data_IF_042134367288
#
_entry.id   IF_042134367288
#
_cell.length_a   1.000
_cell.length_b   1.000
_cell.length_c   1.000
_cell.angle_alpha   90.00
_cell.angle_beta   90.00
_cell.angle_gamma   90.00
#
_symmetry.space_group_name_H-M   'P 1'
#
loop_
_entity.id
_entity.type
_entity.pdbx_description
1 polymer ?
#
# COMPACT_ATOMS: atom_id res chain seq x y z
N UNK A 1 70.76 -10.60 7.63
CA UNK A 1 70.26 -9.58 6.96
C UNK A 1 68.77 -8.72 7.84
N UNK A 2 69.03 -7.98 8.77
CA UNK A 2 67.96 -7.89 9.66
C UNK A 2 66.91 -6.60 8.82
N UNK A 3 65.71 -7.29 8.98
CA UNK A 3 64.74 -6.13 8.54
C UNK A 3 64.28 -4.99 9.26
N UNK A 4 65.56 -4.06 9.40
CA UNK A 4 64.86 -3.07 10.48
C UNK A 4 63.46 -2.41 10.20
N UNK A 5 62.29 -2.67 11.16
CA UNK A 5 61.08 -2.50 10.84
C UNK A 5 61.02 -1.24 11.27
N UNK A 6 60.45 -0.16 10.36
CA UNK A 6 60.29 1.41 9.89
C UNK A 6 59.06 1.29 10.66
N UNK A 7 59.07 1.76 12.05
CA UNK A 7 56.93 2.66 12.22
C UNK A 7 57.38 3.63 12.06
N UNK A 8 56.74 3.58 10.24
CA UNK A 8 56.50 5.18 10.44
C UNK A 8 55.06 5.81 11.37
N UNK A 9 55.61 6.43 12.33
CA UNK A 9 54.18 7.11 12.38
C UNK A 9 53.19 7.96 11.54
N UNK A 10 52.39 7.69 11.23
CA UNK A 10 51.31 7.93 10.05
C UNK A 10 50.34 9.54 10.55
N UNK A 11 51.41 10.28 10.14
CA UNK A 11 50.27 11.93 10.33
C UNK A 11 49.36 11.59 9.18
N UNK A 12 48.55 11.70 9.55
CA UNK A 12 46.99 11.62 9.15
C UNK A 12 47.09 13.44 8.11
N UNK A 13 47.64 13.58 7.02
CA UNK A 13 47.28 14.92 6.62
C UNK A 13 46.48 15.08 5.75
N UNK A 14 45.69 16.27 5.48
CA UNK A 14 44.34 16.49 5.28
C UNK A 14 44.48 16.44 4.03
N UNK A 15 43.54 14.99 3.17
CA UNK A 15 43.83 14.92 2.13
C UNK A 15 42.69 14.74 1.51
N UNK A 16 42.08 15.40 0.11
CA UNK A 16 40.60 15.94 -0.45
C UNK A 16 40.67 14.13 -1.31
N UNK A 17 39.89 13.79 -1.61
CA UNK A 17 39.90 12.41 -2.87
C UNK A 17 38.44 12.54 -2.79
N UNK A 18 38.20 13.04 -4.63
CA UNK A 18 37.03 12.78 -4.98
C UNK A 18 36.50 11.35 -4.89
N UNK A 19 35.43 10.88 -4.34
CA UNK A 19 34.69 9.34 -3.94
C UNK A 19 34.27 9.07 -5.20
N UNK A 20 33.89 9.90 -6.38
CA UNK A 20 33.10 9.02 -7.27
C UNK A 20 34.42 8.48 -8.64
N UNK A 21 35.33 8.27 -7.77
CA UNK A 21 36.56 7.59 -9.30
C UNK A 21 36.24 6.55 -8.13
N UNK A 22 36.13 6.40 -7.07
CA UNK A 22 36.33 4.96 -6.41
C UNK A 22 34.69 4.54 -6.61
N UNK A 23 33.75 4.61 -7.47
CA UNK A 23 32.74 4.44 -7.61
C UNK A 23 33.05 2.73 -9.15
N UNK A 24 32.16 1.82 -8.16
CA UNK A 24 32.20 0.82 -9.62
C UNK A 24 31.37 1.37 -11.21
N UNK A 25 32.20 1.43 -11.87
CA UNK A 25 31.47 1.78 -13.13
C UNK A 25 30.11 0.82 -14.09
N UNK A 26 29.94 -0.27 -13.13
CA UNK A 26 28.94 -1.10 -13.80
C UNK A 26 27.64 -1.23 -12.84
N UNK A 27 27.74 -0.55 -11.77
CA UNK A 27 26.62 -0.62 -10.55
C UNK A 27 26.33 1.01 -10.00
N UNK A 28 27.42 1.87 -10.45
CA UNK A 28 27.49 3.18 -9.90
C UNK A 28 27.30 3.36 -8.65
N UNK A 29 28.02 2.28 -7.85
CA UNK A 29 28.17 2.46 -6.36
C UNK A 29 29.16 2.24 -5.77
N UNK A 30 29.94 2.42 -4.26
CA UNK A 30 31.17 2.33 -3.83
C UNK A 30 31.96 1.00 -4.34
N UNK A 31 32.61 0.78 -4.42
CA UNK A 31 33.77 -0.27 -5.09
C UNK A 31 33.65 -1.14 -3.35
N UNK A 32 33.04 -2.34 -3.87
CA UNK A 32 33.20 -3.35 -2.74
C UNK A 32 33.87 -4.18 -3.16
N UNK A 33 35.32 -4.44 -1.61
CA UNK A 33 35.66 -5.63 -1.79
C UNK A 33 34.94 -7.30 -1.29
N UNK A 34 35.51 -8.04 -2.50
CA UNK A 34 36.92 -8.33 -3.33
C UNK A 34 36.83 -7.32 -4.60
N UNK A 35 37.71 -6.56 -4.82
CA UNK A 35 37.76 -5.82 -6.20
C UNK A 35 38.50 -6.42 -7.19
N UNK A 36 38.10 -6.26 -8.47
CA UNK A 36 38.33 -7.02 -9.66
C UNK A 36 38.80 -6.01 -10.78
N UNK A 37 40.42 -5.94 -11.25
CA UNK A 37 40.98 -5.22 -11.76
C UNK A 37 41.48 -6.24 -13.36
N UNK A 38 41.39 -5.35 -14.88
CA UNK A 38 41.44 -5.63 -15.60
C UNK A 38 42.76 -5.54 -15.82
N UNK A 39 43.54 -6.38 -16.90
CA UNK A 39 45.29 -6.75 -17.63
C UNK A 39 45.62 -4.75 -17.78
N UNK A 40 44.81 -3.99 -18.01
CA UNK A 40 44.77 -2.42 -18.02
C UNK A 40 44.60 -1.32 -16.91
N UNK A 41 44.09 -2.27 -16.23
CA UNK A 41 43.68 -1.25 -14.74
C UNK A 41 42.36 -0.59 -14.30
N UNK A 42 41.21 -0.91 -15.09
CA UNK A 42 40.12 -1.13 -15.15
C UNK A 42 39.26 -1.31 -13.67
N UNK A 43 38.62 -1.39 -12.75
CA UNK A 43 38.61 -1.79 -11.70
C UNK A 43 36.57 -1.76 -11.33
N UNK A 44 36.17 -3.37 -10.89
CA UNK A 44 35.12 -3.81 -10.70
C UNK A 44 34.48 -4.44 -9.47
N UNK A 45 33.53 -4.53 -8.68
CA UNK A 45 33.29 -5.34 -7.83
C UNK A 45 33.00 -6.41 -8.18
N UNK A 46 33.75 -7.39 -7.66
CA UNK A 46 33.39 -8.75 -7.71
C UNK A 46 31.91 -9.56 -8.27
N UNK A 47 30.52 -8.69 -7.22
CA UNK A 47 29.56 -9.23 -7.51
C UNK A 47 28.96 -8.42 -8.48
N UNK A 48 29.71 -7.69 -9.05
CA UNK A 48 29.37 -6.69 -10.88
C UNK A 48 30.07 -7.79 -12.06
N UNK A 49 31.18 -8.11 -11.50
CA UNK A 49 31.93 -8.89 -12.39
C UNK A 49 30.84 -10.26 -12.85
N UNK A 50 30.50 -11.29 -11.77
CA UNK A 50 29.21 -12.25 -11.53
C UNK A 50 28.33 -11.68 -12.54
N UNK A 51 28.11 -10.43 -12.70
CA UNK A 51 27.16 -10.66 -13.50
C UNK A 51 27.37 -10.40 -14.98
N UNK A 52 28.58 -9.98 -15.35
CA UNK A 52 28.53 -9.68 -16.87
C UNK A 52 28.60 -10.82 -17.76
N UNK A 53 28.14 -10.96 -19.06
CA UNK A 53 27.49 -11.80 -19.74
C UNK A 53 28.78 -12.48 -20.28
N UNK A 54 29.84 -11.74 -20.50
CA UNK A 54 31.59 -12.15 -20.62
C UNK A 54 32.47 -11.93 -19.51
N UNK A 55 32.98 -12.97 -19.02
CA UNK A 55 34.31 -13.10 -17.82
C UNK A 55 35.05 -12.86 -18.16
N UNK A 56 35.71 -13.20 -19.54
CA UNK A 56 36.94 -12.98 -20.33
C UNK A 56 37.28 -11.68 -21.33
N UNK A 57 36.37 -10.56 -20.86
CA UNK A 57 36.97 -8.92 -21.73
C UNK A 57 35.99 -7.83 -20.75
N UNK A 58 36.81 -7.13 -20.85
CA UNK A 58 36.60 -5.84 -19.84
C UNK A 58 35.66 -5.16 -20.52
N UNK A 59 34.67 -4.91 -19.74
CA UNK A 59 33.32 -3.65 -20.37
C UNK A 59 33.54 -2.41 -20.36
N UNK A 60 34.49 -2.05 -19.86
CA UNK A 60 34.90 -0.78 -19.94
C UNK A 60 36.32 -0.30 -21.33
N UNK A 61 37.32 -1.59 -21.60
CA UNK A 61 38.14 -1.16 -22.48
C UNK A 61 37.70 -2.37 -23.20
N UNK A 62 36.70 -3.10 -23.63
CA UNK A 62 36.46 -3.92 -24.13
C UNK A 62 37.64 -5.04 -25.12
N UNK A 63 38.71 -4.91 -24.08
CA UNK A 63 39.51 -5.90 -24.59
C UNK A 63 39.36 -7.51 -24.19
N UNK A 64 40.17 -8.26 -24.48
CA UNK A 64 40.12 -9.58 -23.62
C UNK A 64 41.01 -10.07 -22.86
N UNK A 65 40.75 -10.20 -21.52
CA UNK A 65 41.07 -9.94 -20.20
C UNK A 65 40.64 -10.72 -19.18
N UNK A 66 41.72 -11.42 -18.18
CA UNK A 66 41.30 -11.89 -17.23
C UNK A 66 41.11 -11.26 -15.82
N UNK A 67 40.56 -10.92 -15.15
CA UNK A 67 40.02 -9.85 -14.12
C UNK A 67 41.02 -10.56 -12.81
N UNK A 68 41.73 -9.88 -12.25
CA UNK A 68 42.50 -10.12 -10.76
C UNK A 68 42.22 -9.55 -9.56
N UNK A 69 42.27 -10.10 -8.67
CA UNK A 69 41.67 -9.39 -7.59
C UNK A 69 42.71 -8.23 -7.07
N UNK A 70 42.28 -6.92 -6.70
CA UNK A 70 43.15 -5.90 -6.28
C UNK A 70 43.49 -5.53 -5.41
N UNK A 71 44.41 -6.03 -4.39
CA UNK A 71 44.31 -5.86 -3.26
C UNK A 71 44.95 -4.67 -2.74
N UNK A 72 45.30 -3.86 -3.43
CA UNK A 72 46.20 -2.39 -3.34
C UNK A 72 44.58 -1.42 -3.05
N UNK A 73 44.25 -1.62 -3.98
CA UNK A 73 43.24 -0.61 -4.18
C UNK A 73 41.86 -1.18 -2.61
N UNK A 74 41.72 -2.21 -3.19
CA UNK A 74 40.91 -2.74 -1.47
C UNK A 74 41.36 -1.74 0.27
N UNK A 75 43.05 -1.95 0.42
CA UNK A 75 43.84 -1.34 1.08
C UNK A 75 43.23 0.18 1.36
N UNK A 76 43.05 0.75 0.38
CA UNK A 76 42.74 2.23 -0.28
C UNK A 76 41.46 2.44 0.68
N UNK A 77 40.53 1.40 -0.33
CA UNK A 77 38.66 1.53 0.45
C UNK A 77 38.69 0.89 2.01
N UNK A 78 39.89 0.56 2.32
CA UNK A 78 39.42 0.40 3.53
C UNK A 78 40.10 1.82 4.64
N UNK A 79 40.87 2.30 3.93
CA UNK A 79 41.71 3.63 4.56
C UNK A 79 40.65 4.76 4.60
N UNK A 80 39.83 4.90 3.99
CA UNK A 80 39.48 6.10 3.42
C UNK A 80 37.87 6.26 4.59
N UNK A 81 38.02 6.72 5.35
CA UNK A 81 36.95 7.07 6.36
C UNK A 81 36.39 8.29 5.82
N UNK A 82 34.91 8.07 6.19
CA UNK A 82 33.89 8.87 5.53
C UNK A 82 33.04 9.29 6.72
N UNK A 83 32.48 10.29 7.04
CA UNK A 83 31.51 11.17 8.06
C UNK A 83 30.00 10.55 7.63
N UNK A 84 29.34 9.69 8.36
CA UNK A 84 28.04 9.62 8.19
C UNK A 84 27.01 10.62 7.34
N UNK A 85 26.57 10.28 6.55
CA UNK A 85 25.29 11.45 6.21
C UNK A 85 24.53 12.19 6.69
N UNK A 86 24.61 11.21 8.07
CA UNK A 86 23.39 11.64 9.06
C UNK A 86 24.44 12.30 10.43
N UNK A 87 25.41 12.94 9.77
CA UNK A 87 26.21 13.44 11.12
C UNK A 87 25.53 14.51 11.32
N UNK A 88 24.69 15.59 10.36
CA UNK A 88 23.50 16.92 10.80
C UNK A 88 22.73 16.65 12.01
N UNK A 89 22.50 15.05 12.03
CA UNK A 89 21.26 14.61 13.30
C UNK A 89 21.91 13.76 14.84
N UNK A 90 23.72 14.34 14.49
CA UNK A 90 24.25 13.92 15.78
C UNK A 90 24.99 12.42 15.19
N UNK A 91 24.93 11.92 14.38
CA UNK A 91 25.69 10.60 13.97
C UNK A 91 27.28 11.07 13.86
N UNK A 92 28.17 10.73 15.26
CA UNK A 92 29.78 10.80 15.25
C UNK A 92 30.50 9.60 14.06
N UNK A 93 29.78 8.88 13.71
CA UNK A 93 30.83 7.55 12.87
C UNK A 93 31.15 8.10 11.81
N UNK A 94 32.29 7.63 11.35
CA UNK A 94 33.13 7.51 10.45
C UNK A 94 33.29 6.22 10.05
N UNK A 95 33.08 5.76 8.76
CA UNK A 95 33.13 4.61 7.99
C UNK A 95 33.83 4.34 6.82
N UNK A 96 34.27 3.32 6.73
CA UNK A 96 35.21 2.81 5.44
C UNK A 96 34.06 3.45 4.18
N UNK A 97 34.85 4.37 3.09
CA UNK A 97 33.89 4.71 2.17
C UNK A 97 33.03 3.10 1.40
N UNK A 98 33.44 2.83 0.93
CA UNK A 98 32.90 0.92 0.73
C UNK A 98 31.85 0.68 1.53
N UNK A 99 31.60 0.79 3.19
CA UNK A 99 31.17 0.43 4.03
C UNK A 99 29.64 1.21 4.39
N UNK A 100 29.85 3.06 3.59
CA UNK A 100 29.13 3.78 3.74
C UNK A 100 27.71 3.86 3.97
N UNK A 101 26.98 2.87 2.69
CA UNK A 101 25.53 2.89 2.58
C UNK A 101 24.71 1.67 3.35
N UNK A 102 26.20 0.86 3.96
CA UNK A 102 25.48 -0.04 5.07
C UNK A 102 25.64 0.06 6.18
N UNK A 103 26.25 1.77 6.65
CA UNK A 103 26.44 1.87 7.95
C UNK A 103 24.78 2.56 7.80
N UNK A 104 24.17 3.49 6.95
CA UNK A 104 23.29 4.32 6.77
C UNK A 104 22.07 3.29 6.74
N UNK A 105 21.78 2.31 6.29
CA UNK A 105 20.79 1.20 6.17
C UNK A 105 20.64 1.07 7.76
N UNK A 106 21.66 1.67 8.59
CA UNK A 106 20.77 1.06 10.12
C UNK A 106 21.37 1.99 11.24
N UNK A 107 21.64 3.48 10.45
CA UNK A 107 22.37 4.30 11.52
C UNK A 107 21.03 4.97 12.53
N UNK A 108 21.14 4.65 13.63
CA UNK A 108 20.76 5.17 14.51
C UNK A 108 19.92 6.45 14.53
N UNK A 109 20.71 7.49 14.45
CA UNK A 109 20.33 9.02 13.98
C UNK A 109 19.30 9.70 12.73
N UNK A 110 19.20 8.34 12.08
CA UNK A 110 18.57 8.41 10.07
C UNK A 110 17.69 9.17 10.99
N UNK A 111 16.77 10.00 9.79
CA UNK A 111 16.11 10.86 10.29
C UNK A 111 14.34 10.11 9.26
N UNK A 112 13.53 11.17 10.57
CA UNK A 112 11.81 10.64 9.51
C UNK A 112 11.51 12.16 9.35
N UNK A 113 10.87 12.54 8.49
CA UNK A 113 10.45 13.91 8.06
C UNK A 113 8.98 14.08 7.99
N UNK A 114 9.09 15.30 8.38
CA UNK A 114 7.23 15.69 8.36
C UNK A 114 6.97 15.69 6.80
N UNK A 115 5.81 15.11 6.95
CA UNK A 115 5.06 15.33 5.65
C UNK A 115 3.73 16.05 5.28
N UNK A 116 4.26 17.23 6.23
CA UNK A 116 2.85 18.12 5.82
C UNK A 116 3.80 19.30 4.97
N UNK A 117 2.98 19.76 3.76
CA UNK A 117 3.67 20.64 2.52
C UNK A 117 4.43 21.78 3.47
N UNK A 118 5.61 22.18 2.99
CA UNK A 118 6.49 23.05 3.49
C UNK A 118 6.60 23.02 4.59
N UNK A 119 6.66 21.89 5.32
CA UNK A 119 7.53 21.76 6.45
C UNK A 119 8.84 20.94 6.07
N UNK A 120 10.19 22.17 6.76
CA UNK A 120 11.42 20.80 6.21
C UNK A 120 11.77 20.04 7.72
N UNK A 121 11.02 20.11 8.48
CA UNK A 121 11.30 19.69 9.79
C UNK A 121 11.88 17.62 9.24
N UNK A 122 13.06 17.51 9.97
CA UNK A 122 13.71 16.06 9.56
C UNK A 122 14.60 16.08 10.92
N UNK A 123 14.42 14.91 11.54
CA UNK A 123 14.59 14.42 12.68
C UNK A 123 14.67 13.05 13.49
N UNK A 124 14.80 12.74 14.32
CA UNK A 124 14.55 11.54 15.22
C UNK A 124 12.69 11.30 15.18
N UNK A 125 12.62 9.57 15.07
CA UNK A 125 11.81 9.27 15.05
C UNK A 125 10.38 9.41 15.90
N UNK A 126 11.06 9.38 17.36
CA UNK A 126 10.79 9.71 18.50
C UNK A 126 10.02 10.97 19.11
N UNK A 127 10.80 12.07 17.89
CA UNK A 127 10.24 13.64 18.49
C UNK A 127 9.12 13.78 17.17
N UNK A 128 8.96 13.17 16.56
CA UNK A 128 7.95 13.29 15.18
C UNK A 128 6.32 14.16 16.14
N UNK A 129 6.11 12.91 17.41
CA UNK A 129 4.30 13.32 18.09
C UNK A 129 4.59 14.81 18.30
N UNK A 130 5.89 15.50 19.00
CA UNK A 130 6.18 16.18 19.58
C UNK A 130 5.98 17.24 18.67
N UNK A 131 6.91 17.20 17.55
CA UNK A 131 6.80 18.62 16.41
C UNK A 131 5.11 18.59 15.29
N UNK A 132 4.62 17.34 15.35
CA UNK A 132 3.50 17.34 14.95
C UNK A 132 2.29 18.02 15.95
N UNK A 133 2.09 17.84 17.32
CA UNK A 133 1.46 18.53 18.15
C UNK A 133 1.37 19.70 18.32
N UNK A 134 2.74 20.29 18.45
CA UNK A 134 3.06 21.67 18.93
C UNK A 134 3.24 22.46 17.55
N UNK A 135 3.29 21.61 16.08
CA UNK A 135 3.91 22.65 15.05
C UNK A 135 2.61 22.52 14.14
N UNK A 136 1.69 21.64 13.98
CA UNK A 136 0.95 21.77 12.88
C UNK A 136 -0.37 21.22 13.59
N UNK A 137 -0.49 21.41 14.93
CA UNK A 137 -1.69 20.92 15.76
C UNK A 137 -2.37 20.12 15.74
N UNK A 138 -1.86 18.85 15.81
CA UNK A 138 -2.14 17.31 15.17
C UNK A 138 -2.73 16.91 16.54
N UNK A 139 -3.58 15.83 16.70
CA UNK A 139 -4.33 15.38 17.97
C UNK A 139 -2.88 14.69 18.55
N UNK A 140 -2.57 14.39 19.84
CA UNK A 140 -1.36 13.85 20.78
C UNK A 140 -1.18 12.72 19.80
N UNK A 141 -0.34 11.86 20.07
CA UNK A 141 -0.39 10.09 19.66
C UNK A 141 -1.45 9.43 20.69
N UNK A 142 -1.80 8.73 20.09
CA UNK A 142 -2.86 7.37 20.84
C UNK A 142 -1.98 6.50 21.15
N UNK A 143 -1.66 6.23 22.26
CA UNK A 143 -1.28 4.51 22.58
C UNK A 143 -2.27 3.52 22.03
N UNK A 144 -1.56 2.56 21.65
CA UNK A 144 -2.11 0.81 21.87
C UNK A 144 -1.03 0.34 22.08
N UNK A 145 -2.04 -1.26 22.31
CA UNK A 145 -0.61 -2.61 22.71
C UNK A 145 -1.14 -3.48 21.06
N UNK A 146 -0.26 -3.87 20.61
CA UNK A 146 0.29 -4.89 19.81
C UNK A 146 -1.28 -5.76 20.06
N UNK A 147 -1.78 -6.57 18.98
CA UNK A 147 -2.85 -8.41 18.71
C UNK A 147 -3.94 -7.39 20.13
N UNK A 148 -3.90 -6.26 20.47
CA UNK A 148 -5.10 -5.60 20.98
C UNK A 148 -6.00 -4.79 20.38
N UNK A 149 -7.44 -5.01 20.15
CA UNK A 149 -8.27 -4.51 19.16
C UNK A 149 -8.56 -2.89 20.50
N UNK A 150 -8.90 -1.84 19.46
CA UNK A 150 -8.80 -0.54 20.20
C UNK A 150 -9.47 0.38 19.27
N UNK A 151 -10.74 1.17 19.40
CA UNK A 151 -11.54 1.64 19.05
C UNK A 151 -10.94 3.27 18.43
N UNK A 152 -10.41 3.05 16.96
CA UNK A 152 -9.84 4.91 16.20
C UNK A 152 -11.21 5.53 15.91
N UNK A 153 -11.36 6.79 16.01
CA UNK A 153 -12.22 7.44 15.62
C UNK A 153 -11.87 7.60 14.16
N UNK A 154 -13.03 7.66 13.12
CA UNK A 154 -12.36 7.99 11.72
C UNK A 154 -12.73 9.49 11.91
N UNK A 155 -11.73 10.17 11.10
CA UNK A 155 -11.54 11.70 10.92
C UNK A 155 -10.76 12.14 9.77
N UNK A 156 -10.73 12.76 9.14
CA UNK A 156 -10.38 13.03 8.06
C UNK A 156 -8.64 13.78 8.66
N UNK A 157 -7.29 13.13 7.42
CA UNK A 157 -6.29 13.97 7.90
C UNK A 157 -5.58 12.53 8.78
N UNK A 158 -4.42 13.39 9.47
CA UNK A 158 -3.32 12.33 9.99
C UNK A 158 -3.24 12.47 11.57
N UNK A 159 -2.95 11.02 11.92
CA UNK A 159 -2.76 10.77 13.81
C UNK A 159 -1.60 10.06 13.30
N UNK A 160 -1.12 10.22 14.84
CA UNK A 160 -0.09 8.99 15.35
C UNK A 160 -0.67 7.98 16.54
N UNK A 161 -0.39 7.07 15.75
CA UNK A 161 -0.57 5.75 17.04
C UNK A 161 1.05 5.35 17.68
N UNK A 162 1.14 4.87 18.71
CA UNK A 162 2.51 4.81 19.67
C UNK A 162 2.28 3.21 20.16
N UNK A 163 3.14 2.31 19.66
CA UNK A 163 2.86 0.86 20.26
C UNK A 163 3.67 1.02 21.38
N UNK A 164 2.89 0.67 22.94
CA UNK A 164 3.55 0.95 24.38
C UNK A 164 4.56 -0.02 24.56
N UNK A 165 4.83 -1.60 23.65
CA UNK A 165 5.48 -2.22 24.21
C UNK A 165 6.82 -2.23 23.39
N UNK A 166 6.89 -2.04 21.82
CA UNK A 166 7.57 -1.31 21.01
C UNK A 166 8.27 -0.57 20.77
N UNK A 167 7.40 0.86 21.05
CA UNK A 167 7.97 2.04 21.20
C UNK A 167 7.64 2.58 19.32
N UNK A 168 7.08 1.42 18.74
CA UNK A 168 7.02 2.10 17.36
C UNK A 168 5.80 3.04 17.04
N UNK A 169 6.14 3.76 15.98
CA UNK A 169 5.16 4.70 15.76
C UNK A 169 4.63 4.49 14.38
N UNK A 170 3.17 4.70 14.61
CA UNK A 170 2.57 4.50 13.03
C UNK A 170 1.76 5.41 12.78
N UNK A 171 1.53 6.28 11.19
CA UNK A 171 0.72 6.93 11.03
C UNK A 171 -0.50 6.45 10.27
N UNK A 172 -1.46 7.00 10.51
CA UNK A 172 -3.31 6.57 9.98
C UNK A 172 -3.10 8.43 9.68
N UNK A 173 -3.06 8.13 8.39
CA UNK A 173 -4.02 9.13 7.26
C UNK A 173 -4.96 8.92 6.19
N UNK A 174 -6.03 9.53 6.92
CA UNK A 174 -6.98 9.14 6.85
C UNK A 174 -7.61 10.81 5.46
N UNK A 175 -8.32 10.17 4.29
CA UNK A 175 -8.73 11.16 3.03
C UNK A 175 -9.73 10.90 2.65
N UNK A 176 -10.17 11.88 2.11
CA UNK A 176 -11.40 11.67 1.27
C UNK A 176 -11.52 10.57 -0.21
N UNK A 177 -12.61 10.33 -0.12
CA UNK A 177 -12.38 8.88 -1.12
C UNK A 177 -13.76 9.38 -2.26
N UNK A 178 -14.14 10.75 -2.05
CA UNK A 178 -15.26 10.65 -3.20
C UNK A 178 -16.56 9.99 -2.46
N UNK A 179 -17.79 9.49 -3.50
CA UNK A 179 -19.19 8.91 -3.17
C UNK A 179 -18.53 7.73 -1.95
N UNK A 180 -16.81 7.22 -2.14
CA UNK A 180 -17.08 5.92 -1.70
C UNK A 180 -16.85 6.22 0.31
N UNK A 181 -16.94 7.74 0.73
CA UNK A 181 -16.55 8.01 1.88
C UNK A 181 -15.45 8.34 2.01
N UNK A 182 -14.77 7.52 3.15
CA UNK A 182 -13.13 7.67 3.32
C UNK A 182 -12.13 6.56 2.91
N UNK A 183 -11.31 7.12 2.20
CA UNK A 183 -9.99 5.85 2.72
C UNK A 183 -8.76 6.53 4.02
N UNK A 184 -8.18 5.23 4.00
CA UNK A 184 -7.37 5.31 4.54
C UNK A 184 -6.25 4.57 4.69
N UNK A 185 -4.94 4.94 5.21
CA UNK A 185 -3.65 4.06 5.14
C UNK A 185 -3.17 4.00 7.00
N UNK A 186 -2.39 2.69 7.44
CA UNK A 186 -1.68 2.76 8.17
C UNK A 186 -0.23 2.23 7.82
N UNK A 187 0.60 3.28 7.87
CA UNK A 187 2.28 2.98 7.85
C UNK A 187 2.98 2.67 9.08
N UNK A 188 4.14 2.76 8.77
CA UNK A 188 5.21 2.52 10.40
C UNK A 188 6.01 3.63 9.81
N UNK A 189 6.20 4.88 10.93
CA UNK A 189 7.15 5.29 10.60
C UNK A 189 8.31 4.65 11.14
N UNK A 190 9.51 4.11 10.03
CA UNK A 190 10.47 3.95 10.29
C UNK A 190 11.78 4.71 9.43
N UNK A 191 12.68 5.29 9.93
CA UNK A 191 13.95 5.72 8.94
C UNK A 191 14.46 5.02 8.36
N UNK A 192 14.64 3.76 8.38
CA UNK A 192 15.34 2.28 7.82
C UNK A 192 14.48 1.68 6.78
N UNK A 193 13.69 2.23 6.55
CA UNK A 193 12.10 1.74 5.44
C UNK A 193 12.77 0.80 4.41
N UNK A 194 13.97 1.08 3.90
CA UNK A 194 14.54 0.81 2.50
C UNK A 194 15.60 -0.64 2.91
N UNK A 195 16.17 -0.55 4.15
CA UNK A 195 16.78 -1.93 5.10
C UNK A 195 15.87 -3.04 4.95
N UNK A 196 16.98 -4.01 4.56
CA UNK A 196 16.58 -5.34 4.18
C UNK A 196 15.98 -5.95 5.47
N UNK A 197 16.87 -5.50 6.52
CA UNK A 197 15.93 -6.34 7.69
C UNK A 197 14.90 -5.28 8.91
N UNK A 198 13.83 -5.36 8.71
CA UNK A 198 12.58 -4.32 9.12
C UNK A 198 11.92 -5.11 9.87
N UNK A 199 11.40 -4.53 10.61
CA UNK A 199 10.30 -4.96 11.58
C UNK A 199 9.12 -5.00 10.31
N UNK A 200 8.08 -6.12 10.61
CA UNK A 200 7.31 -6.66 9.74
C UNK A 200 5.70 -6.93 10.40
N UNK A 201 4.77 -5.47 10.21
CA UNK A 201 3.40 -5.54 10.77
C UNK A 201 2.39 -6.14 9.64
N UNK A 202 1.22 -6.42 10.81
CA UNK A 202 -0.05 -6.42 9.99
C UNK A 202 -0.79 -5.93 10.39
N UNK A 203 -1.75 -4.86 9.75
CA UNK A 203 -2.91 -4.44 10.15
C UNK A 203 -4.23 -4.80 9.79
N UNK A 204 -4.77 -5.23 10.81
CA UNK A 204 -6.65 -5.02 10.74
C UNK A 204 -7.09 -4.28 11.15
N UNK A 205 -8.18 -3.47 10.05
CA UNK A 205 -9.58 -2.68 10.28
C UNK A 205 -10.33 -3.38 10.17
N UNK A 206 -11.56 -3.19 11.02
CA UNK A 206 -13.05 -3.24 11.08
C UNK A 206 -13.58 -2.08 11.29
N UNK A 207 -14.73 -1.77 10.48
CA UNK A 207 -15.59 -1.11 10.36
C UNK A 207 -16.88 -1.76 10.61
N UNK A 208 -17.58 -1.37 12.03
CA UNK A 208 -19.16 -1.52 12.19
C UNK A 208 -19.87 -0.46 12.06
N UNK A 209 -21.22 -0.30 11.47
CA UNK A 209 -21.82 0.41 11.03
C UNK A 209 -23.40 -0.25 11.95
N UNK A 210 -23.87 0.37 13.07
CA UNK A 210 -24.76 -0.27 13.66
C UNK A 210 -26.06 0.11 13.38
N UNK A 211 -26.04 1.77 12.57
CA UNK A 211 -27.60 1.57 12.11
C UNK A 211 -27.88 0.78 10.79
N UNK A 212 -26.84 0.41 10.17
CA UNK A 212 -27.11 -0.37 9.21
C UNK A 212 -27.22 -2.27 8.99
N UNK A 213 -26.57 -2.66 10.37
CA UNK A 213 -25.83 -3.54 10.68
C UNK A 213 -24.66 -4.33 9.57
N UNK A 214 -23.93 -3.10 9.29
CA UNK A 214 -22.96 -3.30 8.26
C UNK A 214 -21.51 -3.73 8.62
N UNK A 215 -20.63 -4.77 8.33
CA UNK A 215 -19.35 -4.61 8.94
C UNK A 215 -18.47 -4.89 7.73
N UNK A 216 -17.50 -4.27 7.81
CA UNK A 216 -16.20 -4.46 6.35
C UNK A 216 -14.86 -4.36 7.39
N UNK A 217 -13.98 -5.58 6.99
CA UNK A 217 -13.13 -5.79 7.63
C UNK A 217 -11.94 -5.63 6.00
N UNK A 218 -10.47 -5.19 6.78
CA UNK A 218 -9.83 -5.19 5.60
C UNK A 218 -8.28 -5.68 6.65
N UNK A 219 -7.09 -6.40 5.97
CA UNK A 219 -6.16 -6.92 6.28
C UNK A 219 -5.23 -6.76 5.23
N UNK A 220 -4.40 -6.03 5.71
CA UNK A 220 -2.85 -5.61 5.01
C UNK A 220 -1.58 -5.25 5.92
N UNK A 221 -0.28 -5.86 5.01
CA UNK A 221 1.02 -5.58 5.50
C UNK A 221 0.93 -4.16 5.64
N UNK A 222 1.90 -3.99 6.88
CA UNK A 222 1.98 -2.05 7.13
C UNK A 222 3.44 -2.08 6.51
N UNK A 223 3.62 -1.05 5.59
CA UNK A 223 4.28 -0.72 4.83
C UNK A 223 5.29 0.68 5.77
N UNK A 224 6.67 0.94 5.67
CA UNK A 224 7.25 1.41 6.17
C UNK A 224 8.09 2.21 5.50
N UNK A 225 7.64 3.41 6.40
CA UNK A 225 8.04 4.86 5.54
C UNK A 225 9.15 5.81 6.31
N UNK A 226 10.17 6.35 6.20
CA UNK A 226 10.79 7.64 6.67
C UNK A 226 10.15 8.82 6.04
N UNK A 227 9.02 8.93 5.58
CA UNK A 227 8.47 9.95 4.73
C UNK A 227 9.26 11.34 3.84
N UNK A 228 10.36 10.69 3.26
CA UNK A 228 11.37 11.22 2.61
C UNK A 228 10.80 11.50 1.06
N UNK A 229 10.45 12.68 1.02
CA UNK A 229 9.90 13.33 -0.29
C UNK A 229 8.72 14.25 0.50
N UNK A 230 8.24 14.53 1.64
CA UNK A 230 7.49 15.64 1.82
C UNK A 230 5.83 14.99 1.58
N UNK A 231 5.72 13.95 1.30
CA UNK A 231 4.22 13.07 0.73
C UNK A 231 3.93 11.80 1.27
N UNK A 232 2.85 11.49 0.85
CA UNK A 232 2.41 9.83 1.37
C UNK A 232 2.73 9.22 -0.28
N UNK A 233 2.73 8.01 0.01
CA UNK A 233 3.20 7.06 -1.19
C UNK A 233 1.82 7.03 -1.99
N UNK A 234 1.75 7.62 -3.42
CA UNK A 234 0.17 7.99 -3.92
C UNK A 234 -0.80 6.13 -4.06
N UNK A 235 -0.42 4.90 -3.32
CA UNK A 235 -0.87 3.76 -3.12
C UNK A 235 -0.60 3.34 -2.12
N UNK A 236 -0.85 4.16 -0.84
CA UNK A 236 -1.17 3.82 0.32
C UNK A 236 -1.84 3.68 1.18
N UNK A 237 -3.44 4.11 0.33
CA UNK A 237 -4.62 3.41 1.41
C UNK A 237 -5.14 2.35 0.82
N UNK A 238 -5.18 1.86 2.26
CA UNK A 238 -5.45 0.34 2.42
C UNK A 238 -6.86 -0.16 2.61
N UNK A 239 -7.56 0.70 3.17
CA UNK A 239 -9.07 0.30 3.57
C UNK A 239 -9.95 1.45 3.34
N UNK A 240 -11.39 1.44 3.39
CA UNK A 240 -12.27 2.03 2.94
C UNK A 240 -13.33 2.37 4.44
N UNK A 241 -13.84 3.57 4.68
CA UNK A 241 -15.20 4.09 5.38
C UNK A 241 -16.45 4.09 4.94
N UNK A 242 -17.14 3.63 4.35
CA UNK A 242 -18.13 4.27 3.50
C UNK A 242 -18.74 5.19 4.36
N UNK A 243 -19.30 5.94 3.38
CA UNK A 243 -20.09 7.37 4.03
C UNK A 243 -22.23 6.72 3.99
N UNK A 244 -22.49 6.82 5.43
CA UNK A 244 -23.50 6.23 5.61
C UNK A 244 -24.69 7.63 5.96
N UNK A 245 -25.72 7.24 5.13
CA UNK A 245 -26.52 8.50 4.67
C UNK A 245 -27.25 9.49 6.54
N UNK A 246 -27.56 8.88 6.97
CA UNK A 246 -27.50 9.10 8.60
C UNK A 246 -26.35 9.23 9.54
N UNK A 247 -25.85 10.75 10.24
CA UNK A 247 -24.98 10.58 10.78
C UNK A 247 -25.21 10.15 12.16
N UNK A 248 -24.52 8.93 12.69
CA UNK A 248 -24.03 9.04 13.92
C UNK A 248 -22.70 9.64 13.58
N UNK A 249 -22.53 10.83 14.54
CA UNK A 249 -21.56 11.72 15.04
C UNK A 249 -20.60 10.26 15.31
N UNK A 250 -18.97 10.45 14.49
CA UNK A 250 -18.59 9.46 15.28
C UNK A 250 -18.53 8.12 14.49
N UNK A 251 -18.25 8.13 13.34
CA UNK A 251 -17.49 6.69 12.97
C UNK A 251 -16.31 6.24 13.38
N UNK A 252 -16.56 4.85 13.97
CA UNK A 252 -15.27 4.29 14.52
C UNK A 252 -14.78 3.26 13.73
N UNK A 253 -13.62 3.03 13.50
CA UNK A 253 -12.45 1.65 13.43
C UNK A 253 -12.13 0.93 14.18
N UNK A 254 -12.44 -0.57 14.20
CA UNK A 254 -11.45 -0.75 15.35
C UNK A 254 -10.17 -1.73 14.59
N UNK A 255 -9.15 -1.53 14.72
CA UNK A 255 -7.36 -1.22 14.52
C UNK A 255 -6.57 -2.73 15.89
N UNK A 256 -6.26 -3.58 15.05
CA UNK A 256 -5.11 -4.08 15.89
C UNK A 256 -4.38 -4.22 14.41
N UNK A 257 -2.98 -4.16 15.57
CA UNK A 257 -1.80 -4.53 14.42
C UNK A 257 -1.13 -5.70 15.09
N UNK A 258 -0.49 -6.40 14.23
CA UNK A 258 0.25 -7.82 15.34
C UNK A 258 1.60 -7.72 14.40
N UNK A 259 2.71 -8.05 14.98
CA UNK A 259 4.23 -8.45 15.03
C UNK A 259 4.31 -9.49 14.09
N UNK A 260 4.46 -10.21 12.53
CA UNK A 260 4.75 -11.01 12.05
C UNK A 260 6.25 -11.54 11.99
N UNK A 261 7.15 -10.53 12.34
CA UNK A 261 8.20 -10.65 12.43
C UNK A 261 9.18 -12.39 13.14
N UNK A 262 8.25 -12.50 13.62
CA UNK A 262 8.27 -14.11 14.06
C UNK A 262 7.53 -14.79 13.78
N UNK A 263 7.42 -16.12 12.80
CA UNK A 263 6.61 -16.69 12.39
C UNK A 263 5.86 -17.28 14.09
N UNK A 264 4.18 -17.15 13.65
CA UNK A 264 4.00 -17.72 14.96
C UNK A 264 3.33 -18.98 14.43
N UNK A 265 3.11 -20.02 15.31
CA UNK A 265 2.54 -21.17 15.38
C UNK A 265 0.85 -20.80 15.39
N UNK A 266 0.37 -21.62 14.48
CA UNK A 266 -1.54 -21.37 14.14
C UNK A 266 -1.88 -21.78 15.46
N UNK A 267 -2.31 -20.86 16.17
CA UNK A 267 -3.27 -21.27 17.15
C UNK A 267 -4.40 -20.05 17.18
N UNK A 268 -5.58 -20.96 16.17
CA UNK A 268 -6.59 -20.17 15.80
C UNK A 268 -7.65 -19.25 16.51
N UNK A 269 -8.15 -18.63 17.33
CA UNK A 269 -8.74 -18.37 18.04
C UNK A 269 -10.27 -18.24 16.82
N UNK A 270 -10.95 -19.03 17.39
CA UNK A 270 -12.00 -18.85 17.25
C UNK A 270 -13.12 -18.41 16.99
N UNK A 271 -13.31 -17.33 15.80
CA UNK A 271 -14.47 -16.08 16.09
C UNK A 271 -15.47 -17.14 14.98
N UNK A 272 -16.25 -17.45 15.62
CA UNK A 272 -17.53 -18.38 15.16
C UNK A 272 -17.69 -17.98 14.18
N UNK A 273 -17.48 -19.27 13.07
CA UNK A 273 -17.52 -19.31 11.15
C UNK A 273 -19.42 -19.24 11.42
N UNK A 274 -19.55 -18.15 11.08
CA UNK A 274 -20.48 -18.69 10.04
C UNK A 274 -20.55 -17.73 8.50
N UNK A 275 -20.03 -18.97 7.70
CA UNK A 275 -20.04 -18.60 6.03
C UNK A 275 -21.11 -18.03 5.47
N UNK A 276 -20.91 -17.42 4.56
CA UNK A 276 -20.29 -17.55 3.09
C UNK A 276 -19.56 -15.81 2.32
N UNK A 277 -18.14 -16.45 2.39
CA UNK A 277 -17.59 -16.33 1.09
C UNK A 277 -17.45 -15.33 -0.12
N UNK A 278 -16.45 -14.91 -0.23
CA UNK A 278 -15.73 -14.73 -1.95
C UNK A 278 -16.42 -13.17 -2.00
N UNK A 279 -16.16 -11.75 -1.30
CA UNK A 279 -15.97 -10.40 -1.59
C UNK A 279 -14.60 -10.37 -1.19
N UNK A 280 -13.77 -9.49 -2.41
CA UNK A 280 -12.22 -9.49 -2.78
C UNK A 280 -11.29 -9.78 -2.97
N UNK A 281 -10.60 -11.17 -3.91
CA UNK A 281 -9.97 -11.32 -4.52
C UNK A 281 -10.25 -10.47 -5.78
N UNK A 282 -10.89 -10.63 -6.61
CA UNK A 282 -10.92 -9.69 -7.97
C UNK A 282 -11.10 -8.34 -7.22
N UNK A 283 -11.74 -7.30 -6.66
CA UNK A 283 -11.47 -6.25 -5.98
C UNK A 283 -10.13 -5.80 -5.49
N UNK A 284 -9.44 -6.82 -4.80
CA UNK A 284 -8.70 -6.44 -4.17
C UNK A 284 -7.38 -6.32 -5.46
N UNK A 285 -7.44 -7.29 -6.05
CA UNK A 285 -6.15 -7.74 -7.47
C UNK A 285 -6.46 -6.36 -8.53
N UNK A 286 -7.28 -6.09 -8.61
CA UNK A 286 -7.88 -4.68 -9.27
C UNK A 286 -7.90 -3.52 -8.90
N UNK A 287 -7.55 -3.15 -7.21
CA UNK A 287 -7.29 -2.17 -6.95
C UNK A 287 -5.47 -2.07 -7.03
N UNK A 288 -5.13 -3.54 -6.46
CA UNK A 288 -3.83 -3.68 -6.39
C UNK A 288 -2.72 -3.48 -8.33
N UNK A 289 -3.15 -3.45 -9.32
CA UNK A 289 -3.04 -3.13 -10.13
C UNK A 289 -3.29 -2.36 -11.46
N UNK A 290 -4.89 -1.55 -10.55
CA UNK A 290 -5.16 -0.52 -11.48
C UNK A 290 -4.64 0.76 -11.02
N UNK A 291 -3.29 1.05 -10.11
CA UNK A 291 -2.37 1.99 -9.89
C UNK A 291 -0.85 1.96 -11.17
N UNK A 292 -0.82 0.58 -10.90
CA UNK A 292 0.68 0.74 -11.91
C UNK A 292 0.58 0.95 -13.73
N UNK A 293 1.30 2.23 -14.16
CA UNK A 293 1.18 2.51 -15.49
C UNK A 293 -0.57 3.68 -15.60
N UNK A 294 0.34 4.93 -16.35
CA UNK A 294 -0.70 6.03 -16.77
C UNK A 294 -1.82 5.30 -17.12
N UNK A 295 -2.99 5.75 -17.14
CA UNK A 295 -4.43 6.34 -17.50
C UNK A 295 -4.82 5.00 -18.23
N UNK A 296 -5.37 3.67 -18.00
CA UNK A 296 -6.20 2.63 -18.37
C UNK A 296 -7.98 3.07 -18.03
N UNK A 297 -8.42 3.92 -18.73
CA UNK A 297 -10.21 3.60 -18.58
C UNK A 297 -10.27 2.64 -18.76
N UNK A 298 -10.91 1.87 -17.95
CA UNK A 298 -11.48 0.40 -17.40
C UNK A 298 -12.94 0.49 -18.27
N UNK A 299 -13.43 1.38 -19.01
CA UNK A 299 -14.52 1.61 -19.81
C UNK A 299 -14.32 2.41 -20.87
N UNK A 300 -14.78 2.72 -21.88
CA UNK A 300 -14.84 3.69 -22.89
C UNK A 300 -16.34 4.03 -23.45
N UNK A 301 -16.63 5.16 -23.65
CA UNK A 301 -18.41 5.16 -23.68
C UNK A 301 -18.65 6.49 -23.83
N UNK A 302 -18.72 7.15 -25.28
CA UNK A 302 -19.23 8.02 -25.48
C UNK A 302 -18.64 9.25 -25.72
N UNK A 303 -17.07 8.93 -25.98
CA UNK A 303 -16.21 9.86 -25.99
C UNK A 303 -15.21 9.85 -24.23
N UNK A 304 -15.78 9.07 -23.45
CA UNK A 304 -15.86 9.70 -22.09
C UNK A 304 -14.95 8.05 -21.56
N UNK A 305 -13.86 8.74 -20.87
CA UNK A 305 -13.40 7.41 -20.33
C UNK A 305 -13.66 7.38 -18.46
N UNK A 306 -13.89 6.11 -18.18
CA UNK A 306 -14.44 5.69 -17.06
C UNK A 306 -13.24 4.83 -16.34
N UNK A 307 -12.80 4.85 -15.20
CA UNK A 307 -11.60 4.43 -14.67
C UNK A 307 -12.47 3.31 -13.35
N UNK A 308 -11.92 2.41 -12.99
CA UNK A 308 -12.01 0.73 -11.97
C UNK A 308 -12.54 1.73 -11.09
N UNK A 309 -11.88 3.08 -10.21
CA UNK A 309 -12.64 3.68 -9.42
C UNK A 309 -13.77 4.04 -9.15
N UNK A 310 -14.22 5.00 -10.34
CA UNK A 310 -15.84 5.08 -10.84
C UNK A 310 -16.68 3.87 -10.89
N UNK A 311 -16.18 2.72 -11.65
CA UNK A 311 -17.23 1.78 -12.02
C UNK A 311 -17.63 0.86 -10.17
N UNK A 312 -16.41 1.08 -9.50
CA UNK A 312 -16.82 -0.07 -8.12
C UNK A 312 -17.35 1.10 -7.43
N UNK A 313 -17.40 2.60 -7.40
CA UNK A 313 -18.52 3.64 -7.00
C UNK A 313 -19.99 3.20 -7.26
N UNK A 314 -20.27 3.54 -8.66
CA UNK A 314 -21.36 3.11 -9.21
C UNK A 314 -22.19 1.69 -8.95
N UNK A 315 -20.94 0.79 -8.84
CA UNK A 315 -21.55 -0.76 -8.46
C UNK A 315 -22.00 -0.72 -7.07
N UNK A 316 -21.44 0.23 -6.14
CA UNK A 316 -21.80 0.09 -4.62
C UNK A 316 -23.17 1.19 -4.68
N UNK A 317 -23.49 2.15 -5.46
CA UNK A 317 -24.51 2.56 -5.10
C UNK A 317 -25.94 1.92 -6.26
N UNK A 318 -25.71 1.25 -6.99
CA UNK A 318 -26.66 -0.23 -7.32
C UNK A 318 -26.85 -0.98 -6.17
N UNK A 319 -25.54 -1.42 -5.40
CA UNK A 319 -25.70 -2.44 -4.40
C UNK A 319 -26.66 -1.94 -3.09
N UNK A 320 -26.38 -0.82 -3.23
CA UNK A 320 -27.44 -0.34 -1.86
C UNK A 320 -28.86 0.35 -2.31
N UNK A 321 -29.06 0.14 -3.42
CA UNK A 321 -30.35 0.66 -4.36
C UNK A 321 -31.18 -0.79 -4.19
N UNK A 322 -30.51 -1.75 -4.23
CA UNK A 322 -30.70 -3.67 -4.57
C UNK A 322 -31.10 -3.81 -3.33
N UNK A 323 -30.15 -3.61 -2.20
CA UNK A 323 -30.76 -3.72 -0.69
C UNK A 323 -31.81 -2.65 0.16
N UNK A 324 -32.50 -1.51 -0.56
CA UNK A 324 -32.80 -1.04 0.04
C UNK A 324 -34.80 -0.73 -0.05
N UNK A 325 -34.80 -1.48 -1.07
CA UNK A 325 -36.28 -1.96 -1.64
C UNK A 325 -37.05 -2.81 -0.47
N UNK A 326 -36.88 -2.41 0.95
CA UNK A 326 -38.13 -1.87 2.16
C UNK A 326 -38.66 -0.77 2.45
N UNK A 327 -39.05 -0.19 1.35
CA UNK A 327 -39.29 1.50 1.47
C UNK A 327 -41.01 0.95 2.00
N UNK A 328 -41.69 1.40 2.81
CA UNK A 328 -43.52 1.01 2.89
C UNK A 328 -44.14 2.23 1.83
N UNK A 329 -45.30 2.07 0.89
CA UNK A 329 -45.56 2.93 0.16
C UNK A 329 -46.07 4.51 0.60
N UNK A 330 -45.70 5.26 -0.12
CA UNK A 330 -45.63 6.16 -0.10
C UNK A 330 -46.90 6.50 -0.95
N UNK A 331 -48.30 6.66 -0.84
CA UNK A 331 -49.06 6.93 -1.65
C UNK A 331 -49.08 8.02 -2.35
N UNK A 332 -49.01 7.83 -3.52
CA UNK A 332 -49.75 8.68 -4.37
C UNK A 332 -50.98 7.86 -5.68
N UNK A 333 -52.28 8.14 -5.06
CA UNK A 333 -53.48 7.75 -5.67
C UNK A 333 -53.23 8.13 -6.92
N UNK A 334 -53.80 7.14 -7.93
CA UNK A 334 -54.84 6.79 -8.96
C UNK A 334 -55.19 5.23 -9.57
N UNK A 335 -56.58 5.17 -9.96
CA UNK A 335 -56.73 4.09 -10.11
C UNK A 335 -56.85 3.67 -11.27
N UNK A 336 -56.66 2.09 -11.52
CA UNK A 336 -58.20 1.33 -12.44
C UNK A 336 -57.82 -0.16 -12.06
N UNK A 337 -58.25 -1.08 -11.49
CA UNK A 337 -58.64 -2.68 -11.67
C UNK A 337 -57.00 -3.41 -11.91
N UNK A 338 -57.37 -4.47 -10.56
CA UNK A 338 -57.83 -5.84 -11.12
C UNK A 338 -56.39 -6.70 -11.29
N UNK A 339 -55.96 -7.14 -10.55
CA UNK A 339 -55.45 -8.59 -10.55
C UNK A 339 -54.43 -9.16 -9.57
N UNK A 340 -54.69 -9.79 -8.53
CA UNK A 340 -54.06 -10.66 -7.88
C UNK A 340 -52.38 -11.63 -8.34
N UNK A 341 -51.50 -10.77 -7.77
CA UNK A 341 -49.74 -11.31 -8.16
C UNK A 341 -48.58 -11.82 -7.31
N UNK A 342 -48.65 -12.57 -6.83
CA UNK A 342 -47.84 -12.67 -5.97
C UNK A 342 -47.04 -11.85 -5.31
N UNK A 343 -46.57 -12.00 -4.18
CA UNK A 343 -46.02 -11.57 -3.11
C UNK A 343 -44.19 -12.45 -2.93
N UNK A 344 -44.08 -11.79 -3.53
CA UNK A 344 -42.26 -12.94 -3.51
C UNK A 344 -41.69 -12.70 -1.90
N UNK A 345 -42.45 -13.66 -1.08
CA UNK A 345 -42.14 -13.80 0.40
C UNK A 345 -40.66 -13.44 0.36
N UNK A 346 -39.98 -12.62 0.69
CA UNK A 346 -38.47 -12.48 1.24
C UNK A 346 -38.08 -13.08 2.10
N UNK A 347 -37.51 -13.79 2.09
CA UNK A 347 -37.07 -14.78 3.13
C UNK A 347 -35.84 -13.77 4.03
N UNK A 348 -36.46 -13.60 5.23
CA UNK A 348 -35.72 -13.55 6.58
C UNK A 348 -34.94 -11.74 6.14
N UNK A 349 -35.24 -10.34 6.28
CA UNK A 349 -34.82 -9.37 6.55
C UNK A 349 -33.23 -8.54 6.78
N UNK A 350 -32.59 -10.02 5.62
CA UNK A 350 -31.34 -8.94 5.21
C UNK A 350 -31.14 -8.71 3.89
N UNK A 351 -31.02 -7.88 3.85
CA UNK A 351 -31.13 -6.94 2.53
C UNK A 351 -30.19 -7.32 1.49
N UNK A 352 -29.96 -9.18 0.63
CA UNK A 352 -29.28 -9.67 0.26
C UNK A 352 -30.15 -10.80 -1.42
N UNK A 353 -29.93 -11.10 -2.06
CA UNK A 353 -30.63 -11.37 -3.17
C UNK A 353 -30.57 -12.80 -3.08
N UNK A 354 -29.57 -13.09 -2.64
CA UNK A 354 -29.50 -14.72 -2.30
C UNK A 354 -29.27 -15.55 -3.00
N UNK A 355 -29.05 -15.33 -4.16
CA UNK A 355 -29.05 -16.13 -5.87
C UNK A 355 -30.14 -15.78 -6.48
N UNK A 356 -30.90 -14.81 -6.38
CA UNK A 356 -31.87 -14.04 -7.48
C UNK A 356 -31.38 -13.76 -8.58
N UNK A 357 -31.91 -14.31 -9.99
CA UNK A 357 -31.47 -13.43 -10.99
C UNK A 357 -32.03 -12.28 -11.47
N UNK A 358 -31.38 -11.26 -11.73
CA UNK A 358 -31.75 -9.84 -11.91
C UNK A 358 -31.24 -9.77 -13.69
N UNK A 359 -32.33 -9.47 -14.43
CA UNK A 359 -32.56 -9.26 -15.35
C UNK A 359 -31.88 -7.23 -15.69
N UNK A 360 -30.76 -7.10 -15.95
CA UNK A 360 -30.12 -5.88 -16.53
C UNK A 360 -30.58 -5.20 -18.02
N UNK A 361 -31.41 -4.62 -17.89
CA UNK A 361 -31.88 -4.09 -19.59
C UNK A 361 -31.33 -2.57 -20.03
N UNK A 362 -30.35 -2.46 -20.28
CA UNK A 362 -29.66 -1.15 -20.88
C UNK A 362 -29.15 -1.40 -22.38
N UNK A 363 -28.78 0.24 -22.55
CA UNK A 363 -27.79 -0.02 -23.77
C UNK A 363 -26.05 -0.45 -22.75
N UNK A 364 -25.18 -1.10 -23.74
CA UNK A 364 -24.15 -0.66 -23.28
C UNK A 364 -23.80 0.41 -22.92
N UNK A 365 -23.09 0.43 -21.17
CA UNK A 365 -22.73 1.77 -20.73
C UNK A 365 -21.71 1.03 -19.16
N UNK A 366 -21.30 2.24 -19.18
CA UNK A 366 -20.59 2.13 -17.83
C UNK A 366 -21.41 1.74 -16.36
N UNK A 367 -22.74 1.93 -16.57
CA UNK A 367 -24.11 1.60 -15.66
C UNK A 367 -24.32 0.27 -15.99
N UNK A 368 -24.17 0.16 -17.20
CA UNK A 368 -24.83 -0.97 -17.23
C UNK A 368 -23.72 -2.18 -16.25
N UNK A 369 -22.72 -1.81 -16.62
CA UNK A 369 -21.09 -2.83 -16.07
C UNK A 369 -21.22 -2.53 -15.04
N UNK A 370 -21.93 -1.11 -13.84
CA UNK A 370 -21.81 -1.31 -12.59
C UNK A 370 -23.01 -2.42 -11.95
N UNK A 371 -24.56 -1.74 -12.77
CA UNK A 371 -25.57 -3.10 -12.51
C UNK A 371 -25.22 -4.36 -12.48
N UNK A 372 -23.93 -4.89 -13.55
CA UNK A 372 -23.84 -6.26 -13.35
C UNK A 372 -22.97 -6.43 -12.15
N UNK A 373 -22.27 -5.46 -11.58
CA UNK A 373 -21.56 -6.01 -10.57
C UNK A 373 -22.10 -5.66 -8.74
N UNK A 374 -22.63 -4.28 -8.63
CA UNK A 374 -23.85 -4.41 -7.93
C UNK A 374 -24.72 -5.26 -7.99
N UNK A 375 -25.20 -6.15 -8.86
CA UNK A 375 -25.75 -6.84 -8.61
C UNK A 375 -25.09 -8.48 -8.01
N UNK A 376 -24.02 -8.32 -8.73
CA UNK A 376 -23.09 -9.97 -7.85
C UNK A 376 -23.07 -9.34 -6.25
N UNK A 377 -22.62 -8.09 -6.12
CA UNK A 377 -22.16 -7.61 -4.70
C UNK A 377 -23.36 -7.89 -3.79
N UNK A 378 -24.82 -7.62 -3.92
CA UNK A 378 -26.04 -8.14 -3.25
C UNK A 378 -26.02 -9.41 -3.48
N UNK A 379 -25.32 -10.34 -3.66
CA UNK A 379 -25.52 -12.10 -3.59
C UNK A 379 -26.48 -12.47 -4.46
N UNK A 380 -26.61 -11.67 -5.77
CA UNK A 380 -27.72 -11.92 -6.72
C UNK A 380 -26.77 -12.50 -8.13
N UNK A 381 -27.63 -13.19 -9.21
CA UNK A 381 -26.97 -13.42 -10.47
C UNK A 381 -27.67 -12.37 -11.42
N UNK A 382 -26.40 -11.91 -12.11
CA UNK A 382 -26.69 -10.97 -12.58
C UNK A 382 -26.89 -11.42 -14.36
N UNK A 383 -28.27 -11.22 -14.76
CA UNK A 383 -28.53 -11.32 -16.29
C UNK A 383 -28.54 -9.75 -17.42
N UNK A 384 -27.48 -9.78 -18.38
CA UNK A 384 -27.14 -8.79 -18.75
C UNK A 384 -28.36 -9.15 -20.15
N UNK A 385 -29.01 -7.87 -20.26
CA UNK A 385 -30.03 -7.89 -21.37
C UNK A 385 -29.54 -6.14 -21.99
N UNK A 386 -28.44 -6.62 -22.85
CA UNK A 386 -28.05 -5.47 -23.52
C UNK A 386 -28.72 -5.37 -24.21
N UNK A 387 -29.41 -4.08 -24.71
CA UNK A 387 -30.26 -3.46 -26.15
C UNK A 387 -29.92 -3.34 -27.50
N UNK A 388 -28.44 -3.38 -27.32
CA UNK A 388 -27.91 -3.80 -28.78
C UNK A 388 -27.61 -5.17 -29.42
N UNK A 389 -28.32 -5.88 -28.59
CA UNK A 389 -28.69 -7.84 -29.19
C UNK A 389 -30.36 -7.34 -29.76
N UNK A 390 -30.23 -8.87 -31.06
CA UNK A 390 -31.45 -8.55 -31.37
C UNK A 390 -32.95 -8.99 -30.16
N UNK A 391 -34.11 -9.00 -30.53
CA UNK A 391 -34.88 -9.04 -29.44
C UNK A 391 -35.32 -10.48 -29.51
N UNK A 392 -34.47 -11.89 -30.56
CA UNK A 392 -34.68 -13.26 -30.41
C UNK A 392 -33.80 -13.56 -29.89
N UNK A 393 -32.56 -12.80 -29.59
CA UNK A 393 -31.41 -13.34 -28.57
C UNK A 393 -31.79 -13.35 -26.86
N UNK A 394 -32.41 -11.63 -26.77
CA UNK A 394 -32.61 -11.33 -25.59
C UNK A 394 -33.90 -12.02 -24.99
N UNK A 395 -34.82 -12.48 -26.00
CA UNK A 395 -35.55 -13.55 -25.58
C UNK A 395 -35.19 -14.95 -25.30
N UNK A 396 -34.53 -15.28 -25.74
CA UNK A 396 -34.13 -16.75 -25.25
C UNK A 396 -32.87 -16.76 -23.94
N UNK A 397 -32.09 -15.52 -23.96
CA UNK A 397 -31.72 -15.40 -22.52
C UNK A 397 -32.57 -15.35 -21.54
N UNK A 398 -33.86 -14.82 -21.85
CA UNK A 398 -34.55 -14.60 -20.67
C UNK A 398 -35.51 -15.68 -20.36
N UNK A 399 -35.77 -16.88 -21.74
CA UNK A 399 -36.40 -17.88 -21.22
C UNK A 399 -35.36 -18.95 -20.53
N UNK A 400 -34.10 -19.14 -21.15
CA UNK A 400 -33.43 -19.57 -20.42
C UNK A 400 -32.68 -19.14 -18.84
N UNK A 401 -32.67 -18.22 -18.60
CA UNK A 401 -32.25 -17.64 -17.30
C UNK A 401 -33.93 -17.61 -16.26
N UNK A 402 -34.96 -18.02 -17.05
CA UNK A 402 -35.94 -17.94 -15.86
C UNK A 402 -36.21 -16.77 -15.30
N UNK A 403 -35.89 -15.73 -15.84
CA UNK A 403 -36.43 -14.45 -15.76
C UNK A 403 -37.64 -14.35 -16.17
N UNK A 404 -38.56 -13.44 -15.09
CA UNK A 404 -40.45 -13.20 -15.23
C UNK A 404 -40.30 -11.51 -15.22
N UNK A 405 -41.08 -11.33 -15.72
CA UNK A 405 -41.43 -9.65 -16.34
C UNK A 405 -42.60 -9.32 -15.02
N UNK A 406 -42.28 -8.75 -14.29
CA UNK A 406 -43.37 -8.51 -12.98
C UNK A 406 -43.78 -6.59 -13.29
#
# INVERSE_FOLDING_TARGET
MEQSARQRSSVATNATVDLEVLDCTVCCHPLKPPVLQCGVGHVICSSCHGKLPDKNRCHVCAMDTAYNRCFAVEQILRSILVPCRNAGYGCDAKTAYHDSDSHEDGCPHAPCFCPEPGCGFAGATSSLPAHFTGGHGWPPATEFRRARAFDLQVQEGKRVLRDVDGGHLFLVDVAPAGPAGLAGAVLLLDPHAGAKAKPKFECHVAFHCRATGWRSSSEFPVRSTALAGGSLPADCYAFVVPRVAHPPATASIIVSVYDVSKKRPRNAYNTTQNTTSTFMEVVQEVLKHGSTQGVRAAIRSDQKSYNLVQLIASALDVYNILRNKNVPPLSFSMTQNGSTGSSVKGINGTGFLGGARIGIVAKPSPEFVAGIFGTWLSGGVAVPLALSYPEAELLHVMNDSMIKYE
#
